data_IF_919647407699
#
_entry.id   IF_919647407699
#
_cell.length_a   1.000
_cell.length_b   1.000
_cell.length_c   1.000
_cell.angle_alpha   90.00
_cell.angle_beta   90.00
_cell.angle_gamma   90.00
#
_symmetry.space_group_name_H-M   'P 1'
#
loop_
_entity.id
_entity.type
_entity.pdbx_description
1 polymer ?
#
# COMPACT_ATOMS: atom_id res chain seq x y z
N UNK A 1 23.86 0.19 46.46
CA UNK A 1 24.19 0.73 44.75
C UNK A 1 24.28 -0.83 43.97
N UNK A 2 23.08 -1.11 43.33
CA UNK A 2 22.85 -1.99 42.51
C UNK A 2 23.59 -1.60 40.71
N UNK A 3 24.78 -2.34 40.20
CA UNK A 3 24.78 -1.93 38.88
C UNK A 3 24.61 -2.71 38.22
N UNK A 4 23.47 -1.78 37.54
CA UNK A 4 23.06 -2.37 36.58
C UNK A 4 24.18 -2.94 35.38
N UNK A 5 23.90 -4.06 34.83
CA UNK A 5 24.59 -4.64 34.26
C UNK A 5 24.41 -4.14 32.30
N UNK A 6 24.32 -2.55 32.47
CA UNK A 6 24.21 -1.69 31.33
C UNK A 6 25.75 -2.61 30.35
N UNK A 7 25.53 -3.57 29.72
CA UNK A 7 26.62 -3.63 28.76
C UNK A 7 26.66 -2.82 27.19
N UNK A 8 27.32 -1.99 27.98
CA UNK A 8 27.21 -0.62 26.64
C UNK A 8 27.97 -1.29 25.32
N UNK A 9 27.75 -1.65 24.19
CA UNK A 9 28.15 -2.17 23.26
C UNK A 9 28.27 -1.26 21.87
N UNK A 10 29.38 -0.39 21.48
CA UNK A 10 28.94 0.69 20.63
C UNK A 10 28.11 1.52 20.86
N UNK A 11 28.50 1.96 22.03
CA UNK A 11 27.52 3.48 22.35
C UNK A 11 26.25 2.85 22.47
N UNK A 12 25.72 1.20 22.29
CA UNK A 12 24.64 1.56 22.25
C UNK A 12 23.82 0.34 23.28
N UNK A 13 22.82 0.30 24.53
CA UNK A 13 21.98 -0.37 25.55
C UNK A 13 21.78 -1.72 24.90
N UNK A 14 21.87 -2.78 24.53
CA UNK A 14 21.20 -3.92 24.09
C UNK A 14 20.62 -4.87 25.52
N UNK A 15 19.61 -4.58 25.33
CA UNK A 15 18.38 -5.63 26.60
C UNK A 15 18.36 -6.56 26.08
N UNK A 16 18.53 -7.80 26.77
CA UNK A 16 18.10 -9.06 26.15
C UNK A 16 16.82 -9.74 27.49
N UNK A 17 16.44 -10.60 26.75
CA UNK A 17 14.83 -11.32 28.07
C UNK A 17 14.90 -11.72 28.91
N UNK A 18 15.92 -11.84 29.81
CA UNK A 18 16.73 -12.34 31.14
C UNK A 18 16.42 -11.22 32.18
N UNK A 19 16.63 -9.59 31.37
CA UNK A 19 16.23 -8.48 32.65
C UNK A 19 14.46 -8.58 33.09
N UNK A 20 14.79 -9.68 34.59
CA UNK A 20 13.10 -9.60 35.48
C UNK A 20 13.20 -8.38 36.13
N UNK A 21 13.27 -7.03 35.35
CA UNK A 21 12.81 -5.77 35.98
C UNK A 21 12.64 -4.71 35.06
N UNK A 22 12.55 -3.67 35.82
CA UNK A 22 11.63 -2.38 34.84
C UNK A 22 12.86 -1.96 33.57
N UNK A 23 12.82 -2.22 32.07
CA UNK A 23 13.34 -2.03 30.92
C UNK A 23 13.11 -3.26 30.20
N UNK A 24 12.36 -4.37 30.25
CA UNK A 24 12.18 -5.33 29.42
C UNK A 24 11.57 -4.86 27.99
N UNK A 25 11.94 -5.19 27.00
CA UNK A 25 11.58 -4.88 25.91
C UNK A 25 9.87 -5.88 25.45
N UNK A 26 9.03 -4.85 25.64
CA UNK A 26 7.71 -5.53 24.92
C UNK A 26 7.65 -5.88 23.16
N UNK A 27 8.35 -7.12 22.78
CA UNK A 27 8.20 -7.68 21.41
C UNK A 27 7.62 -8.71 20.94
N UNK A 28 6.22 -8.68 21.68
CA UNK A 28 5.06 -10.00 21.34
C UNK A 28 5.78 -11.45 21.35
N UNK A 29 6.75 -11.99 22.24
CA UNK A 29 6.94 -13.13 22.41
C UNK A 29 8.01 -13.45 20.50
N UNK A 30 8.11 -12.30 20.23
CA UNK A 30 8.72 -12.87 18.03
C UNK A 30 10.31 -12.21 18.60
N UNK A 31 11.27 -11.19 19.04
CA UNK A 31 12.43 -11.14 19.10
C UNK A 31 13.03 -11.31 20.91
N UNK A 32 14.09 -11.89 20.50
CA UNK A 32 14.81 -12.17 21.89
C UNK A 32 15.87 -10.80 22.76
N UNK A 33 16.00 -9.71 21.58
CA UNK A 33 16.74 -8.85 21.84
C UNK A 33 16.38 -7.53 21.51
N UNK A 34 16.41 -6.41 22.54
CA UNK A 34 15.82 -5.20 21.43
C UNK A 34 17.27 -4.39 21.90
N UNK A 35 17.07 -3.32 21.21
CA UNK A 35 18.11 -1.69 21.34
C UNK A 35 17.00 -0.73 22.06
N UNK A 36 18.05 0.14 23.18
CA UNK A 36 17.23 0.92 23.56
C UNK A 36 17.34 2.20 22.78
N UNK A 37 16.29 3.41 22.30
CA UNK A 37 16.40 4.40 21.86
C UNK A 37 16.17 5.34 22.67
N UNK A 38 17.11 6.49 22.74
CA UNK A 38 16.72 7.74 23.86
C UNK A 38 15.72 8.74 23.37
N UNK A 39 15.44 8.98 21.96
CA UNK A 39 14.60 9.76 21.35
C UNK A 39 12.89 8.98 21.61
N UNK A 40 13.30 7.80 20.81
CA UNK A 40 11.60 7.26 21.16
C UNK A 40 11.06 7.24 22.66
N UNK A 41 12.22 7.38 23.74
CA UNK A 41 11.94 7.13 25.27
C UNK A 41 11.08 8.58 25.61
N UNK A 42 12.13 9.88 24.83
CA UNK A 42 11.51 11.15 25.06
C UNK A 42 9.73 11.01 25.19
N UNK A 43 9.69 10.87 23.54
CA UNK A 43 8.63 10.86 22.39
C UNK A 43 7.60 10.09 23.48
N UNK A 44 7.62 9.02 24.14
CA UNK A 44 7.03 8.28 24.45
C UNK A 44 6.74 8.83 26.18
N UNK A 45 6.86 9.83 26.43
CA UNK A 45 6.60 10.49 28.02
C UNK A 45 7.07 9.89 28.85
N UNK A 46 8.61 9.59 28.42
CA UNK A 46 9.61 8.92 29.45
C UNK A 46 8.99 7.70 30.12
N UNK A 47 8.09 6.28 29.29
CA UNK A 47 7.78 5.18 29.52
C UNK A 47 8.22 3.66 28.72
N UNK A 48 8.55 4.02 27.81
CA UNK A 48 9.72 3.02 26.83
C UNK A 48 10.40 3.94 25.51
N UNK A 49 11.36 3.64 25.63
CA UNK A 49 12.65 3.35 24.61
C UNK A 49 13.12 2.58 23.47
N UNK A 50 12.51 0.52 23.60
CA UNK A 50 12.90 -0.33 23.44
C UNK A 50 12.33 -0.14 22.03
N UNK A 51 12.96 -0.92 21.49
CA UNK A 51 13.14 -1.38 19.78
C UNK A 51 13.45 -2.21 19.37
N UNK A 52 12.99 -3.78 19.23
CA UNK A 52 13.15 -5.07 18.82
C UNK A 52 13.94 -5.18 17.55
N UNK A 53 14.67 -6.12 17.95
CA UNK A 53 15.78 -6.85 16.57
C UNK A 53 14.90 -7.77 16.23
N UNK A 54 15.51 -8.26 15.02
CA UNK A 54 15.10 -9.16 14.58
C UNK A 54 13.82 -9.64 14.54
N UNK A 55 12.57 -9.45 14.39
CA UNK A 55 11.66 -9.67 14.37
C UNK A 55 11.80 -11.08 14.00
N UNK A 56 11.08 -11.92 14.46
CA UNK A 56 10.71 -13.23 13.76
C UNK A 56 9.24 -14.02 13.44
N UNK A 57 9.31 -14.86 13.10
CA UNK A 57 7.66 -15.21 12.72
C UNK A 57 7.01 -14.89 11.82
N UNK A 58 7.56 -13.84 10.71
CA UNK A 58 7.40 -12.75 9.80
C UNK A 58 6.22 -11.62 10.24
N UNK A 59 6.95 -11.00 11.37
CA UNK A 59 5.87 -9.82 12.17
C UNK A 59 7.24 -8.56 11.82
N UNK A 60 6.55 -7.44 12.01
CA UNK A 60 7.73 -6.54 11.80
C UNK A 60 7.18 -4.88 12.73
N UNK A 61 7.86 -3.98 12.63
CA UNK A 61 7.58 -2.97 13.42
C UNK A 61 8.23 -2.79 14.76
N UNK A 62 8.32 -1.90 15.57
CA UNK A 62 9.03 -1.63 16.65
C UNK A 62 8.73 -2.72 18.07
N UNK A 63 7.58 -2.97 18.13
CA UNK A 63 7.38 -4.13 18.72
C UNK A 63 7.19 -5.38 18.56
N UNK A 64 7.37 -5.61 16.98
CA UNK A 64 7.17 -6.89 16.55
C UNK A 64 5.28 -7.19 16.38
N UNK A 65 4.70 -6.06 16.08
CA UNK A 65 3.08 -5.96 16.47
C UNK A 65 2.31 -6.17 15.04
N UNK A 66 2.75 -6.32 13.85
CA UNK A 66 2.20 -6.11 12.24
C UNK A 66 2.75 -6.91 11.98
N UNK A 67 2.30 -7.63 10.80
CA UNK A 67 2.96 -8.27 9.47
C UNK A 67 3.79 -7.94 8.95
N UNK A 68 5.13 -8.35 8.37
CA UNK A 68 5.85 -7.72 7.25
C UNK A 68 5.51 -8.14 5.68
N UNK A 69 5.82 -7.32 4.95
CA UNK A 69 5.53 -6.82 3.59
C UNK A 69 5.92 -8.93 3.03
N UNK A 70 4.34 -8.89 1.88
CA UNK A 70 3.93 -10.14 1.69
C UNK A 70 3.68 -11.31 2.92
N UNK A 71 2.80 -11.10 4.29
CA UNK A 71 2.68 -11.55 5.03
C UNK A 71 1.03 -10.57 5.75
N UNK A 72 -0.23 -11.42 5.96
CA UNK A 72 -0.89 -10.61 6.37
C UNK A 72 -1.46 -11.07 7.82
N UNK A 73 -2.19 -10.51 8.75
CA UNK A 73 -2.75 -10.79 10.12
C UNK A 73 -3.86 -11.91 10.39
N UNK A 74 -3.25 -13.42 10.91
CA UNK A 74 -4.23 -13.85 10.89
C UNK A 74 -4.54 -13.79 12.42
N UNK A 75 -6.31 -13.43 12.14
CA UNK A 75 -7.44 -12.86 13.61
C UNK A 75 -7.17 -14.05 14.24
N UNK A 76 -7.60 -15.15 14.47
CA UNK A 76 -7.83 -16.57 15.23
C UNK A 76 -6.59 -17.03 15.92
N UNK A 77 -5.56 -15.98 16.07
CA UNK A 77 -4.28 -16.28 16.68
C UNK A 77 -3.99 -14.90 17.14
N UNK A 78 -3.31 -15.21 18.89
CA UNK A 78 -3.16 -14.05 19.52
C UNK A 78 -1.74 -13.18 18.89
N UNK A 79 -1.69 -12.34 18.70
CA UNK A 79 -0.65 -11.43 18.03
C UNK A 79 0.73 -12.13 18.76
N UNK A 80 0.85 -12.61 19.73
CA UNK A 80 2.26 -13.39 20.14
C UNK A 80 2.32 -14.59 19.57
N UNK A 81 1.16 -15.27 19.14
CA UNK A 81 1.34 -16.90 18.39
C UNK A 81 2.87 -16.85 16.92
N UNK A 82 3.64 -17.55 17.31
CA UNK A 82 4.17 -18.28 16.32
C UNK A 82 3.91 -18.06 14.67
N UNK A 83 2.51 -18.13 14.58
CA UNK A 83 1.96 -17.95 13.32
C UNK A 83 1.10 -17.43 13.14
N UNK A 84 1.06 -16.01 13.94
CA UNK A 84 0.23 -14.67 13.95
C UNK A 84 0.32 -14.28 12.33
N UNK A 85 0.86 -14.52 11.59
CA UNK A 85 1.39 -13.92 10.51
C UNK A 85 0.83 -15.22 9.53
N UNK A 86 0.35 -14.90 8.41
CA UNK A 86 0.38 -16.28 7.01
C UNK A 86 0.73 -15.46 6.15
N UNK A 87 1.41 -15.96 4.67
CA UNK A 87 1.97 -15.71 3.39
C UNK A 87 0.67 -14.94 3.29
N UNK A 88 1.22 -14.00 2.05
CA UNK A 88 0.00 -14.04 0.87
C UNK A 88 0.58 -14.68 -0.14
N UNK A 89 -0.56 -15.53 -0.47
CA UNK A 89 -0.47 -16.08 -1.85
C UNK A 89 -1.05 -15.82 -3.00
N UNK A 90 -0.55 -14.80 -3.44
CA UNK A 90 -1.11 -13.57 -4.35
C UNK A 90 -0.69 -14.71 -5.75
N UNK A 91 -1.86 -14.69 -6.59
CA UNK A 91 -1.43 -16.04 -8.15
C UNK A 91 -0.58 -15.07 -9.00
N UNK A 92 0.20 -15.53 -9.32
CA UNK A 92 1.72 -15.16 -9.98
C UNK A 92 0.87 -13.88 -11.11
N UNK A 93 -0.04 -15.05 -12.36
CA UNK A 93 -0.52 -14.05 -13.37
C UNK A 93 -2.15 -13.14 -12.55
N UNK A 94 -2.76 -13.43 -11.72
CA UNK A 94 -3.91 -12.96 -11.95
C UNK A 94 -3.95 -11.79 -10.77
N UNK A 95 -2.63 -11.40 -9.88
CA UNK A 95 -2.44 -10.63 -8.91
C UNK A 95 -1.48 -9.19 -9.92
N UNK A 96 -1.89 -7.99 -9.52
CA UNK A 96 -1.35 -6.95 -10.09
C UNK A 96 0.13 -6.90 -9.41
N UNK A 97 0.26 -7.56 -7.87
CA UNK A 97 1.77 -7.57 -7.07
C UNK A 97 1.49 -8.68 -5.78
N UNK A 98 2.72 -8.73 -5.34
CA UNK A 98 2.94 -9.78 -4.29
C UNK A 98 2.96 -9.53 -2.98
N UNK A 99 2.05 -8.32 -2.92
CA UNK A 99 1.33 -7.59 -1.38
C UNK A 99 0.39 -7.73 -1.26
N UNK A 100 -0.51 -8.16 -0.34
CA UNK A 100 -1.89 -8.70 0.05
C UNK A 100 -2.27 -7.59 1.42
N UNK A 101 -3.45 -7.29 1.23
CA UNK A 101 -3.81 -6.61 2.66
C UNK A 101 -3.31 -7.48 3.81
N UNK A 102 -2.77 -6.70 4.85
CA UNK A 102 -2.49 -7.15 6.03
C UNK A 102 -3.29 -7.28 7.24
N UNK A 103 -4.64 -7.05 6.72
CA UNK A 103 -5.53 -7.04 7.31
C UNK A 103 -6.81 -8.62 6.72
N UNK A 104 -6.95 -8.21 5.26
CA UNK A 104 -8.31 -9.26 5.12
C UNK A 104 -7.45 -10.12 4.16
N UNK A 105 -6.08 -9.80 4.00
CA UNK A 105 -4.95 -11.63 3.23
C UNK A 105 -5.48 -11.10 1.94
N UNK A 106 -6.47 -10.00 1.24
CA UNK A 106 -6.69 -9.57 0.08
C UNK A 106 -5.65 -9.61 -0.82
N UNK A 107 -5.66 -10.20 -2.17
CA UNK A 107 -4.43 -9.28 -2.85
C UNK A 107 -4.64 -8.37 -3.88
N UNK A 108 -4.09 -7.62 -4.39
CA UNK A 108 -4.60 -6.85 -5.39
C UNK A 108 -4.88 -7.29 -6.69
N UNK A 109 -5.88 -7.46 -7.16
CA UNK A 109 -6.32 -8.25 -8.11
C UNK A 109 -6.35 -7.71 -9.85
N UNK A 110 -6.23 -8.14 -10.80
CA UNK A 110 -5.82 -7.69 -11.78
C UNK A 110 -7.84 -7.57 -12.84
N UNK A 111 -7.94 -6.76 -13.77
CA UNK A 111 -9.24 -6.66 -14.24
C UNK A 111 -10.09 -7.82 -14.89
N UNK A 112 -11.05 -8.09 -14.47
CA UNK A 112 -11.78 -9.37 -14.36
C UNK A 112 -11.45 -10.81 -13.37
N UNK A 113 -10.30 -10.47 -12.44
CA UNK A 113 -9.74 -11.29 -12.02
C UNK A 113 -10.47 -11.05 -10.54
N UNK A 114 -10.72 -12.04 -9.57
CA UNK A 114 -11.40 -12.19 -8.32
C UNK A 114 -10.44 -13.50 -7.08
N UNK A 115 -11.52 -13.45 -6.02
CA UNK A 115 -10.79 -14.34 -5.06
C UNK A 115 -10.00 -13.43 -4.48
N UNK A 116 -9.69 -14.43 -3.07
CA UNK A 116 -8.27 -13.56 -2.32
C UNK A 116 -7.16 -13.27 -2.26
N UNK A 117 -6.85 -14.83 -3.21
CA UNK A 117 -5.38 -14.75 -3.63
C UNK A 117 -5.57 -14.64 -5.51
N UNK A 118 -6.31 -14.12 -5.90
CA UNK A 118 -6.46 -13.60 -7.49
C UNK A 118 -6.79 -14.77 -8.09
N UNK A 119 -6.85 -16.03 -7.95
CA UNK A 119 -6.84 -17.48 -8.86
C UNK A 119 -7.89 -17.52 -9.63
N UNK A 120 -9.11 -16.69 -9.75
CA UNK A 120 -10.20 -17.24 -10.85
C UNK A 120 -10.67 -15.81 -11.64
N UNK A 121 -11.35 -16.13 -13.18
CA UNK A 121 -12.09 -14.76 -13.42
C UNK A 121 -13.20 -15.00 -12.24
N UNK A 122 -13.65 -13.53 -12.60
CA UNK A 122 -14.72 -13.07 -12.02
C UNK A 122 -16.43 -13.48 -12.97
N UNK A 123 -17.51 -13.67 -12.61
CA UNK A 123 -18.35 -13.76 -13.22
C UNK A 123 -18.76 -12.65 -14.40
N UNK A 124 -18.92 -13.82 -15.91
CA UNK A 124 -19.25 -13.24 -16.72
C UNK A 124 -17.72 -12.99 -17.72
N UNK A 125 -16.51 -13.20 -17.09
CA UNK A 125 -15.36 -13.39 -17.60
C UNK A 125 -14.39 -14.93 -18.11
N UNK A 126 -13.62 -15.18 -18.76
CA UNK A 126 -13.17 -16.16 -19.39
C UNK A 126 -11.76 -15.88 -18.78
N UNK A 127 -11.19 -17.17 -19.26
CA UNK A 127 -9.42 -17.12 -18.96
C UNK A 127 -8.91 -16.65 -20.37
N UNK A 128 -8.19 -16.08 -21.04
CA UNK A 128 -7.48 -16.38 -21.62
C UNK A 128 -6.04 -16.61 -21.83
N UNK A 129 -5.36 -16.42 -22.79
CA UNK A 129 -3.61 -16.88 -23.07
C UNK A 129 -2.84 -15.95 -22.54
N UNK A 130 -3.15 -14.71 -22.74
CA UNK A 130 -2.52 -13.86 -22.18
C UNK A 130 -1.77 -13.53 -20.27
N UNK A 131 -0.49 -13.40 -20.36
CA UNK A 131 -0.27 -13.39 -18.87
C UNK A 131 -0.73 -11.57 -18.31
N UNK A 132 -0.76 -10.40 -19.48
CA UNK A 132 -0.77 -9.37 -18.75
C UNK A 132 -2.22 -8.94 -18.61
N UNK A 133 -3.49 -9.66 -19.51
CA UNK A 133 -4.99 -9.88 -19.34
C UNK A 133 -5.50 -11.48 -19.16
N UNK A 134 -5.16 -12.34 -18.06
CA UNK A 134 -5.43 -13.22 -17.94
C UNK A 134 -7.15 -13.74 -17.94
N UNK A 135 -7.94 -12.69 -17.97
CA UNK A 135 -9.65 -12.83 -17.72
C UNK A 135 -9.68 -11.49 -18.43
N UNK A 136 -10.97 -12.30 -19.54
CA UNK A 136 -11.45 -11.41 -20.60
C UNK A 136 -13.13 -11.19 -20.53
N UNK A 137 -13.59 -10.48 -21.12
CA UNK A 137 -15.26 -10.97 -20.81
C UNK A 137 -15.46 -11.34 -21.74
N UNK A 138 -16.82 -12.64 -21.82
CA UNK A 138 -17.16 -13.61 -22.69
C UNK A 138 -17.53 -13.44 -23.98
N UNK A 139 -18.08 -12.42 -24.49
CA UNK A 139 -18.19 -11.91 -25.60
C UNK A 139 -17.37 -11.55 -26.63
N UNK A 140 -15.91 -11.43 -26.05
CA UNK A 140 -14.66 -10.74 -26.84
C UNK A 140 -14.39 -12.28 -27.60
N UNK A 141 -14.61 -13.78 -27.58
CA UNK A 141 -13.82 -14.57 -27.95
C UNK A 141 -14.84 -14.77 -29.48
N UNK A 142 -15.49 -13.62 -30.21
CA UNK A 142 -16.00 -13.45 -31.82
C UNK A 142 -15.29 -12.92 -32.51
N UNK A 143 -13.86 -12.26 -32.02
CA UNK A 143 -12.91 -11.11 -32.31
C UNK A 143 -11.87 -11.77 -33.13
N UNK A 144 -11.42 -12.97 -33.18
CA UNK A 144 -10.34 -14.10 -33.69
C UNK A 144 -10.45 -14.83 -34.33
N UNK A 145 -11.37 -14.61 -35.23
CA UNK A 145 -10.93 -15.88 -36.33
C UNK A 145 -10.85 -14.93 -37.87
N UNK A 146 -10.19 -15.23 -38.78
CA UNK A 146 -9.55 -14.78 -40.16
C UNK A 146 -10.80 -15.38 -40.80
N UNK A 147 -11.76 -14.81 -41.40
CA UNK A 147 -12.59 -14.91 -42.13
C UNK A 147 -13.27 -13.76 -42.16
N UNK A 148 -13.03 -12.68 -43.70
CA UNK A 148 -13.52 -11.74 -44.42
C UNK A 148 -15.27 -11.45 -43.70
N UNK A 149 -15.27 -10.07 -43.23
CA UNK A 149 -16.22 -9.62 -42.91
C UNK A 149 -16.18 -8.50 -43.89
N UNK A 150 -17.35 -9.08 -44.95
CA UNK A 150 -17.60 -7.65 -45.90
C UNK A 150 -18.58 -6.23 -45.39
N UNK A 151 -17.68 -4.97 -44.97
CA UNK A 151 -18.15 -4.05 -44.58
C UNK A 151 -19.02 -3.38 -45.25
N UNK A 152 -20.23 -3.19 -45.17
CA UNK A 152 -21.04 -2.39 -45.17
C UNK A 152 -20.89 -0.96 -45.63
N UNK A 153 -20.62 -0.15 -46.45
CA UNK A 153 -20.09 0.93 -46.75
C UNK A 153 -21.68 1.75 -46.28
N UNK A 154 -22.19 2.33 -45.06
CA UNK A 154 -22.67 3.19 -45.11
C UNK A 154 -22.83 4.64 -45.47
N UNK A 155 -22.43 4.87 -46.11
CA UNK A 155 -22.20 6.76 -46.79
C UNK A 155 -23.48 7.46 -46.63
N UNK A 156 -23.89 7.82 -45.49
CA UNK A 156 -25.08 8.63 -45.25
C UNK A 156 -24.26 9.76 -44.73
N UNK A 157 -23.78 11.02 -45.38
CA UNK A 157 -23.49 11.90 -44.74
C UNK A 157 -24.97 13.34 -44.58
N UNK A 158 -25.49 13.04 -43.57
CA UNK A 158 -26.27 14.15 -43.40
C UNK A 158 -25.98 15.34 -43.12
N UNK A 159 -25.47 16.26 -44.07
CA UNK A 159 -25.17 17.64 -44.04
C UNK A 159 -25.35 18.61 -43.15
N UNK A 160 -26.39 18.57 -42.08
CA UNK A 160 -26.99 19.10 -40.97
C UNK A 160 -26.94 18.59 -40.08
N UNK A 161 -25.14 17.88 -39.52
CA UNK A 161 -25.12 17.51 -38.08
C UNK A 161 -23.98 18.49 -37.66
N UNK A 162 -24.03 19.82 -36.84
CA UNK A 162 -23.04 20.54 -35.89
C UNK A 162 -22.53 19.25 -34.85
N UNK A 163 -21.33 19.42 -34.95
CA UNK A 163 -20.51 19.05 -34.26
C UNK A 163 -19.64 19.72 -33.39
N UNK A 164 -19.58 19.22 -31.76
CA UNK A 164 -19.65 19.72 -30.75
C UNK A 164 -18.49 20.97 -30.44
N UNK A 165 -17.82 20.84 -31.26
CA UNK A 165 -16.81 21.52 -31.23
C UNK A 165 -16.87 23.27 -32.02
N UNK A 166 -17.60 23.36 -32.19
CA UNK A 166 -18.32 24.96 -32.72
C UNK A 166 -19.11 25.45 -31.25
N UNK A 167 -18.76 25.35 -30.60
CA UNK A 167 -19.63 25.68 -29.30
C UNK A 167 -18.33 26.22 -28.23
N UNK A 168 -17.51 26.78 -28.67
CA UNK A 168 -16.14 27.65 -27.70
C UNK A 168 -15.45 28.33 -28.64
N UNK A 169 -16.18 28.83 -28.99
CA UNK A 169 -16.11 30.37 -30.24
C UNK A 169 -16.79 31.77 -29.21
N UNK A 170 -17.96 31.23 -28.41
CA UNK A 170 -18.51 32.74 -27.97
C UNK A 170 -17.75 33.50 -26.44
N UNK A 171 -17.21 32.63 -25.51
CA UNK A 171 -16.66 33.17 -24.58
C UNK A 171 -15.47 34.18 -24.74
N UNK A 172 -14.92 34.87 -25.57
CA UNK A 172 -13.58 35.41 -26.20
C UNK A 172 -14.55 36.76 -25.92
N UNK A 173 -14.64 37.56 -24.48
CA UNK A 173 -14.93 38.95 -24.95
C UNK A 173 -14.35 39.31 -23.21
N UNK A 174 -13.97 40.78 -22.98
CA UNK A 174 -13.68 41.27 -21.59
C UNK A 174 -12.85 41.01 -20.63
N UNK A 175 -11.46 40.94 -20.69
CA UNK A 175 -10.74 41.10 -19.37
C UNK A 175 -9.61 42.02 -19.76
N UNK A 176 -9.38 43.30 -19.47
CA UNK A 176 -8.25 44.02 -20.01
C UNK A 176 -7.27 44.02 -18.64
N UNK A 177 -6.18 43.59 -19.23
CA UNK A 177 -4.72 44.05 -18.44
C UNK A 177 -4.20 45.56 -18.37
N UNK A 178 -4.38 46.00 -17.83
CA UNK A 178 -3.74 47.29 -17.19
C UNK A 178 -3.73 47.82 -15.81
N UNK A 179 -3.22 48.37 -15.34
CA UNK A 179 -1.44 48.80 -14.83
C UNK A 179 -1.61 49.16 -13.51
N UNK A 180 -0.31 48.93 -12.69
CA UNK A 180 0.51 49.97 -11.86
C UNK A 180 -0.80 50.80 -10.93
N UNK A 181 -0.17 49.88 -9.45
CA UNK A 181 0.50 49.71 -8.22
C UNK A 181 0.32 49.57 -7.42
N UNK A 182 0.93 48.61 -6.32
CA UNK A 182 2.35 49.03 -6.01
C UNK A 182 3.02 48.18 -5.12
N UNK A 183 4.28 48.38 -4.17
CA UNK A 183 5.12 47.89 -2.88
C UNK A 183 5.18 49.18 -2.08
N UNK A 184 5.73 49.12 -1.20
CA UNK A 184 6.02 47.86 0.25
C UNK A 184 5.45 48.63 1.57
N UNK A 185 5.16 47.56 2.57
CA UNK A 185 6.10 47.78 3.76
C UNK A 185 5.99 47.28 5.08
N UNK A 186 7.11 46.56 5.44
CA UNK A 186 7.92 46.09 6.42
C UNK A 186 6.87 46.04 7.74
N UNK A 187 6.69 45.94 8.72
CA UNK A 187 7.14 46.19 9.92
C UNK A 187 6.80 45.07 10.83
N UNK A 188 7.63 44.95 12.42
CA UNK A 188 7.73 44.10 13.12
C UNK A 188 7.43 44.33 14.86
N UNK A 189 7.13 43.32 15.49
CA UNK A 189 7.72 42.89 16.74
C UNK A 189 6.44 41.52 17.40
N UNK A 190 7.45 41.00 17.81
CA UNK A 190 8.12 41.05 19.42
C UNK A 190 6.91 40.89 20.22
N UNK A 191 6.79 39.95 21.10
CA UNK A 191 6.50 39.72 22.96
C UNK A 191 6.65 38.25 22.96
#
# INVERSE_FOLDING_TARGET
MSRLFKRTYYGHTILSKTDSGRGACHCNLHARRCRFNMELYKLSGRRSGGVCLNCRHNTAGRHCHYCKEGYYRDMTKSISHRRACKACDCHPVGAAGKTCNQTTGQCPCKDGVTGITCNRCAKGYQQSRSPIAPCIISYAVSMTSPQTQHYPQNTNKNPNRITHSQQLQQLRGSFRPDSLLDEPQSHSSIY
#
